data_IF_205655649776
#
_entry.id   IF_205655649776
#
_cell.length_a   1.000
_cell.length_b   1.000
_cell.length_c   1.000
_cell.angle_alpha   90.00
_cell.angle_beta   90.00
_cell.angle_gamma   90.00
#
_symmetry.space_group_name_H-M   'P 1'
#
loop_
_entity.id
_entity.type
_entity.pdbx_description
1 polymer ?
#
# COMPACT_ATOMS: atom_id res chain seq x y z
N UNK A 1 -5.41 -8.29 -21.03
CA UNK A 1 -4.72 -7.09 -20.84
C UNK A 1 -4.56 -5.71 -21.00
N UNK A 2 -4.45 -4.64 -19.97
CA UNK A 2 -4.60 -3.28 -20.56
C UNK A 2 -2.83 -3.34 -20.58
N UNK A 3 -2.53 -2.51 -22.17
CA UNK A 3 -1.35 -2.28 -22.31
C UNK A 3 -1.10 -1.01 -21.87
N UNK A 4 -1.37 -0.10 -22.09
CA UNK A 4 -1.33 1.20 -21.45
C UNK A 4 -1.60 1.66 -20.29
N UNK A 5 -0.46 2.36 -19.47
CA UNK A 5 -1.06 3.03 -18.83
C UNK A 5 -1.64 4.27 -19.08
N UNK A 6 -3.09 4.05 -18.21
CA UNK A 6 -4.08 5.48 -18.72
C UNK A 6 -4.78 5.47 -17.20
N UNK A 7 -4.97 6.95 -16.98
CA UNK A 7 -5.39 7.26 -15.60
C UNK A 7 -7.06 7.73 -15.44
N UNK A 8 -7.88 7.38 -17.37
CA UNK A 8 -9.00 7.61 -17.24
C UNK A 8 -9.46 5.68 -17.03
N UNK A 9 -8.39 4.85 -17.35
CA UNK A 9 -9.17 3.80 -17.37
C UNK A 9 -9.50 2.86 -16.59
N UNK A 10 -8.97 3.31 -15.25
CA UNK A 10 -9.39 2.19 -14.04
C UNK A 10 -8.92 1.02 -13.66
N UNK A 11 -8.35 0.77 -14.74
CA UNK A 11 -7.42 -0.86 -14.69
C UNK A 11 -5.96 -1.11 -14.44
N UNK A 12 -5.73 0.52 -14.02
CA UNK A 12 -4.32 0.39 -12.89
C UNK A 12 -4.55 -0.22 -11.81
N UNK A 13 -4.33 -1.47 -12.05
CA UNK A 13 -3.81 -2.26 -10.52
C UNK A 13 -2.95 -2.66 -9.48
N UNK A 14 -2.80 -1.39 -8.82
CA UNK A 14 -2.18 -1.80 -7.72
C UNK A 14 -2.02 -3.33 -6.65
N UNK A 15 -1.57 -4.17 -6.70
CA UNK A 15 -1.74 -5.42 -5.86
C UNK A 15 -2.81 -5.22 -5.12
N UNK A 16 -3.66 -6.14 -5.04
CA UNK A 16 -5.11 -5.76 -4.30
C UNK A 16 -4.78 -6.76 -2.96
N UNK A 17 -4.65 -7.96 -3.14
CA UNK A 17 -3.56 -8.87 -2.11
C UNK A 17 -2.22 -8.99 -2.68
N UNK A 18 -1.78 -8.75 -1.44
CA UNK A 18 -0.25 -9.67 -1.04
C UNK A 18 -0.41 -10.82 -0.51
N UNK A 19 0.52 -11.46 -0.17
CA UNK A 19 1.21 -12.34 0.04
C UNK A 19 2.42 -12.35 1.33
N UNK A 20 2.51 -12.20 2.78
CA UNK A 20 3.34 -12.07 3.65
C UNK A 20 4.02 -13.10 3.98
N UNK A 21 4.74 -13.18 4.53
CA UNK A 21 5.65 -14.58 5.46
C UNK A 21 5.56 -14.10 6.74
N UNK A 22 5.04 -14.51 7.52
CA UNK A 22 5.11 -14.26 9.04
C UNK A 22 6.53 -14.62 9.68
N UNK A 23 7.40 -13.74 10.17
CA UNK A 23 8.83 -13.91 10.93
C UNK A 23 8.44 -14.52 11.99
N UNK A 24 7.14 -14.54 13.21
CA UNK A 24 7.21 -15.70 14.09
C UNK A 24 6.96 -17.12 14.27
N UNK A 25 5.79 -17.06 12.95
CA UNK A 25 5.80 -18.29 13.12
C UNK A 25 5.57 -19.16 11.13
N UNK A 26 6.42 -18.57 10.43
CA UNK A 26 6.92 -18.78 9.22
C UNK A 26 5.41 -18.74 8.52
N UNK A 27 4.75 -18.98 8.64
CA UNK A 27 3.34 -19.11 7.68
C UNK A 27 2.66 -18.17 6.84
N UNK A 28 2.49 -18.46 5.98
CA UNK A 28 1.74 -17.15 4.54
C UNK A 28 0.22 -16.61 5.18
N UNK A 29 0.27 -15.07 5.21
CA UNK A 29 -0.76 -14.45 5.48
C UNK A 29 -0.83 -13.23 4.43
N UNK A 30 -2.24 -13.72 3.67
CA UNK A 30 -2.72 -12.51 2.67
C UNK A 30 -3.14 -11.31 2.93
N UNK A 31 -2.93 -10.30 3.03
CA UNK A 31 -3.49 -8.94 3.60
C UNK A 31 -3.65 -7.84 1.80
N UNK A 32 -4.82 -6.99 2.15
CA UNK A 32 -5.38 -6.41 1.44
C UNK A 32 -4.29 -5.17 1.30
N UNK A 33 -4.50 -4.30 -0.04
CA UNK A 33 -4.13 -3.08 0.14
C UNK A 33 -4.22 -2.11 1.08
N UNK A 34 -5.73 -2.39 1.25
CA UNK A 34 -6.17 -1.45 2.63
C UNK A 34 -5.41 -1.72 3.76
N UNK A 35 -5.26 -2.95 3.96
CA UNK A 35 -4.75 -3.59 5.19
C UNK A 35 -2.81 -3.32 5.07
N UNK A 36 -2.15 -3.15 4.29
CA UNK A 36 -0.80 -2.89 3.87
C UNK A 36 -1.07 -0.99 4.41
N UNK A 37 -1.66 -0.33 3.36
CA UNK A 37 -1.89 0.86 3.94
C UNK A 37 -2.17 1.35 5.80
N UNK A 38 -2.46 0.31 5.71
CA UNK A 38 -3.21 0.85 7.42
C UNK A 38 -1.63 0.90 7.98
N UNK A 39 -0.77 -0.74 7.98
CA UNK A 39 0.57 -1.20 8.48
C UNK A 39 1.25 -0.24 8.23
N UNK A 40 1.52 0.46 6.96
CA UNK A 40 2.23 1.79 6.87
C UNK A 40 1.80 2.95 7.30
N UNK A 41 0.50 3.02 8.16
CA UNK A 41 0.54 4.87 8.49
C UNK A 41 0.07 5.31 7.44
N UNK A 42 -0.22 5.25 5.80
CA UNK A 42 -0.75 6.47 5.04
C UNK A 42 -2.17 5.90 5.35
N UNK A 43 -3.59 5.18 6.04
CA UNK A 43 -4.77 5.37 6.01
C UNK A 43 -4.77 5.33 8.05
N UNK A 44 -6.00 6.24 8.76
CA UNK A 44 -6.19 5.94 9.63
C UNK A 44 -7.42 5.28 9.58
N UNK A 45 -8.13 4.48 10.59
CA UNK A 45 -8.85 3.90 10.75
C UNK A 45 -10.17 4.70 11.51
N UNK A 46 -11.31 4.66 10.68
CA UNK A 46 -12.21 5.71 11.19
C UNK A 46 -12.51 5.39 12.09
N UNK A 47 -12.77 6.56 12.82
CA UNK A 47 -13.19 6.70 14.69
C UNK A 47 -14.16 7.20 14.33
N UNK A 48 -15.05 5.95 15.03
CA UNK A 48 -16.40 6.57 15.06
C UNK A 48 -16.47 7.52 15.73
N UNK A 49 -17.28 8.57 16.31
CA UNK A 49 -17.69 9.68 16.56
C UNK A 49 -17.43 9.00 18.49
N UNK A 50 -17.03 9.64 18.90
CA UNK A 50 -17.61 9.08 20.78
C UNK A 50 -16.59 8.32 21.16
N UNK A 51 -15.74 7.54 20.34
CA UNK A 51 -14.75 6.42 20.82
C UNK A 51 -13.02 6.53 20.96
N UNK A 52 -12.43 6.43 21.29
CA UNK A 52 -11.16 6.05 20.85
C UNK A 52 -10.99 4.92 20.48
N UNK A 53 -10.82 4.74 18.94
CA UNK A 53 -10.77 3.70 18.28
C UNK A 53 -9.11 2.67 18.79
N UNK A 54 -8.84 2.56 20.10
CA UNK A 54 -7.80 1.80 20.38
C UNK A 54 -6.95 1.22 19.46
N UNK A 55 -5.44 1.71 19.59
CA UNK A 55 -4.44 1.18 18.79
C UNK A 55 -4.39 0.01 18.53
N UNK A 56 -5.06 -1.23 19.55
CA UNK A 56 -5.57 -2.15 19.12
C UNK A 56 -5.54 -2.89 17.81
N UNK A 57 -7.25 -2.28 17.22
CA UNK A 57 -8.23 -2.55 16.52
C UNK A 57 -7.47 -2.52 15.06
N UNK A 58 -6.82 -1.89 14.92
CA UNK A 58 -6.11 -1.16 13.57
C UNK A 58 -4.73 -2.03 13.71
N UNK A 59 -3.92 -2.62 14.61
CA UNK A 59 -2.83 -3.67 14.70
C UNK A 59 -3.43 -4.95 14.08
N UNK A 60 -4.78 -5.60 14.58
CA UNK A 60 -5.19 -6.50 14.55
C UNK A 60 -5.62 -6.57 12.50
N UNK A 61 -5.81 -5.61 12.15
CA UNK A 61 -5.51 -5.74 10.54
C UNK A 61 -5.32 -6.12 9.62
N UNK A 62 -3.73 -6.13 10.37
CA UNK A 62 -2.06 -6.47 9.75
C UNK A 62 -1.73 -8.10 10.36
N UNK A 63 -2.20 -8.45 11.38
CA UNK A 63 -1.69 -9.75 11.96
C UNK A 63 -1.88 -10.81 11.52
N UNK A 64 -0.86 -11.49 11.64
CA UNK A 64 -1.09 -13.05 11.52
C UNK A 64 -2.07 -14.28 11.83
N UNK A 65 -2.96 -14.37 10.65
CA UNK A 65 -4.07 -14.83 10.49
C UNK A 65 -3.89 -16.63 12.06
N UNK A 66 -2.79 -16.84 11.91
CA UNK A 66 -1.89 -18.67 12.41
C UNK A 66 -1.59 -17.57 13.83
N UNK A 67 -1.20 -16.98 14.42
CA UNK A 67 -0.33 -16.23 15.87
C UNK A 67 -0.37 -15.07 16.07
N UNK A 68 -1.10 -14.42 15.63
CA UNK A 68 -1.66 -12.88 16.12
C UNK A 68 -0.17 -11.91 15.65
N UNK A 69 0.54 -12.58 15.54
CA UNK A 69 1.94 -11.45 15.64
C UNK A 69 1.66 -10.37 14.83
N UNK A 70 1.97 -9.61 14.72
CA UNK A 70 1.91 -8.35 13.61
C UNK A 70 3.13 -8.48 12.44
N UNK A 71 2.51 -8.05 11.49
CA UNK A 71 2.96 -8.38 10.17
C UNK A 71 3.58 -6.72 10.07
N UNK A 72 3.08 -6.00 10.15
CA UNK A 72 3.74 -4.91 10.34
C UNK A 72 5.41 -4.32 9.46
N UNK A 73 6.13 -5.19 9.91
CA UNK A 73 7.46 -5.12 9.40
C UNK A 73 7.95 -5.76 8.14
N UNK A 74 7.01 -6.56 8.01
CA UNK A 74 6.95 -7.62 6.88
C UNK A 74 6.33 -7.06 5.59
N UNK A 75 4.62 -5.63 6.22
CA UNK A 75 4.48 -5.30 4.87
C UNK A 75 5.71 -3.96 4.60
N UNK A 76 6.10 -3.05 5.45
CA UNK A 76 7.17 -2.35 5.37
C UNK A 76 8.36 -2.85 4.70
N UNK A 77 8.92 -3.98 4.86
CA UNK A 77 10.00 -4.26 4.21
C UNK A 77 9.61 -4.62 2.37
N UNK A 78 8.43 -5.28 2.55
CA UNK A 78 8.01 -5.77 1.09
C UNK A 78 7.19 -4.30 0.27
N UNK A 79 6.66 -3.81 0.84
CA UNK A 79 6.01 -2.19 -0.03
C UNK A 79 6.46 -1.11 0.71
N UNK A 80 7.40 -0.77 -0.60
CA UNK A 80 8.74 0.36 -0.23
C UNK A 80 7.56 1.44 -1.16
N UNK A 81 7.61 2.91 -0.66
CA UNK A 81 7.32 4.23 -1.47
C UNK A 81 8.41 3.97 -3.02
N UNK A 82 7.70 4.15 -4.20
CA UNK A 82 8.89 4.34 -5.22
C UNK A 82 8.40 5.19 -6.07
N UNK A 83 9.06 6.10 -7.09
CA UNK A 83 8.62 6.84 -7.69
C UNK A 83 7.79 6.17 -8.99
N UNK A 84 6.72 7.08 -9.78
CA UNK A 84 5.90 6.72 -10.56
C UNK A 84 6.48 7.95 -11.88
N UNK A 85 7.25 6.83 -12.59
CA UNK A 85 7.96 7.45 -13.94
C UNK A 85 6.79 8.40 -14.64
N UNK A 86 5.30 7.21 -14.50
CA UNK A 86 4.49 8.07 -15.39
C UNK A 86 3.61 9.55 -14.30
N UNK A 87 3.23 9.73 -13.77
CA UNK A 87 2.45 10.97 -13.10
C UNK A 87 3.80 11.68 -12.42
N UNK A 88 5.03 11.30 -11.93
CA UNK A 88 6.03 12.48 -11.44
C UNK A 88 5.84 11.74 -10.13
N UNK A 89 4.84 11.47 -9.18
CA UNK A 89 4.91 11.42 -8.19
C UNK A 89 5.56 9.63 -7.31
N UNK A 90 5.94 10.00 -6.25
CA UNK A 90 6.29 9.25 -4.59
C UNK A 90 5.38 8.35 -4.47
N UNK A 91 4.96 6.71 -5.02
CA UNK A 91 3.70 6.17 -4.59
C UNK A 91 3.91 5.61 -3.57
N UNK A 92 3.18 5.68 -2.61
CA UNK A 92 3.19 4.74 -1.58
C UNK A 92 3.06 3.45 -1.62
N UNK A 93 2.68 3.17 -2.61
CA UNK A 93 1.78 1.39 -2.72
C UNK A 93 1.89 1.22 -4.53
N UNK A 94 3.23 1.03 -4.60
CA UNK A 94 3.82 1.30 -6.26
C UNK A 94 2.97 0.16 -7.11
N UNK A 95 2.21 0.76 -7.98
CA UNK A 95 1.72 -0.33 -9.22
C UNK A 95 2.82 -1.15 -9.79
N UNK A 96 3.02 -1.95 -10.62
CA UNK A 96 4.11 -2.89 -11.13
C UNK A 96 4.11 -2.14 -12.57
N UNK A 97 3.76 -1.18 -12.91
CA UNK A 97 3.76 -0.36 -13.93
C UNK A 97 4.38 1.33 -14.02
N UNK A 98 4.92 1.17 -12.34
CA UNK A 98 5.66 2.79 -12.58
C UNK A 98 7.06 3.14 -12.99
N UNK A 99 7.19 2.68 -13.84
CA UNK A 99 8.50 2.59 -14.71
C UNK A 99 8.28 3.27 -15.98
N UNK A 100 7.00 3.26 -16.73
CA UNK A 100 6.84 3.52 -17.83
C UNK A 100 6.80 5.29 -17.81
N UNK A 101 6.83 5.67 -18.84
CA UNK A 101 7.69 6.98 -19.24
C UNK A 101 6.35 7.93 -19.46
N UNK A 102 6.64 9.13 -18.92
CA UNK A 102 5.51 10.15 -18.94
C UNK A 102 4.83 10.76 -20.27
N UNK A 103 3.44 11.14 -20.37
CA UNK A 103 2.81 11.65 -21.40
C UNK A 103 2.76 12.63 -21.09
N UNK A 104 2.72 14.13 -21.83
CA UNK A 104 2.99 15.19 -21.21
C UNK A 104 2.51 16.30 -20.84
N UNK A 105 1.06 15.81 -20.79
CA UNK A 105 -0.40 16.32 -20.04
C UNK A 105 -1.11 15.63 -19.25
N UNK A 106 -0.51 14.95 -18.05
CA UNK A 106 -1.07 14.09 -17.24
C UNK A 106 -1.30 13.98 -15.71
N UNK A 107 -2.70 14.00 -15.61
CA UNK A 107 -2.60 14.32 -13.86
C UNK A 107 -2.18 12.70 -13.10
N UNK A 108 -2.23 13.20 -11.56
CA UNK A 108 -2.03 12.21 -10.48
C UNK A 108 -3.00 10.60 -10.94
N UNK A 109 -2.75 9.57 -10.95
CA UNK A 109 -3.56 8.24 -11.15
C UNK A 109 -4.39 8.54 -10.17
N UNK A 110 -5.28 8.02 -10.12
CA UNK A 110 -6.55 8.45 -8.91
C UNK A 110 -6.29 7.19 -7.72
N UNK A 111 -5.15 6.13 -8.07
CA UNK A 111 -5.18 4.61 -7.32
C UNK A 111 -3.77 5.40 -6.51
N UNK A 112 -2.83 6.17 -7.10
CA UNK A 112 -2.04 6.28 -6.63
C UNK A 112 -2.14 6.80 -4.45
N UNK A 113 -1.16 6.53 -3.80
CA UNK A 113 -1.40 7.45 -2.50
C UNK A 113 0.20 7.48 -1.86
N UNK A 114 -0.01 8.93 -2.03
CA UNK A 114 1.22 9.88 -2.13
C UNK A 114 1.82 9.71 -0.65
N UNK A 115 3.04 9.25 -0.84
CA UNK A 115 4.51 9.06 0.19
C UNK A 115 4.38 10.21 1.12
N UNK A 116 3.92 10.28 2.83
CA UNK A 116 4.16 11.66 3.54
C UNK A 116 5.68 11.60 3.97
N UNK A 117 6.60 11.00 3.53
CA UNK A 117 7.72 11.24 3.08
C UNK A 117 8.73 10.82 2.36
N UNK A 118 8.73 11.48 0.82
CA UNK A 118 9.52 10.59 -0.54
C UNK A 118 11.25 10.98 0.02
N UNK A 119 11.66 11.39 0.87
CA UNK A 119 13.16 11.40 0.85
C UNK A 119 13.76 10.07 1.59
N UNK A 120 12.74 9.38 2.05
CA UNK A 120 13.59 7.98 2.62
C UNK A 120 13.25 6.91 1.87
N UNK A 121 12.98 7.31 0.59
CA UNK A 121 12.54 6.51 -0.22
C UNK A 121 13.62 6.02 -0.74
N UNK A 122 15.29 6.27 -0.80
CA UNK A 122 16.13 6.44 -1.96
C UNK A 122 17.07 4.89 -1.22
#
# INVERSE_FOLDING_TARGET
MCMHCSQMCDKCKPAERRAFVCGSCGKATILSRGDCLYALGYWKAAKPEGERASADEGARRFSCRHCGASLADAVREAVRPLPCRYSGIVCAYPCRRRDRPRGTADAPCRKQVLAKNPERAG
#
